data_IF_307800014933
#
_entry.id   IF_307800014933
#
_cell.length_a   1.000
_cell.length_b   1.000
_cell.length_c   1.000
_cell.angle_alpha   90.00
_cell.angle_beta   90.00
_cell.angle_gamma   90.00
#
_symmetry.space_group_name_H-M   'P 1'
#
loop_
_entity.id
_entity.type
_entity.pdbx_description
1 polymer ?
#
# COMPACT_ATOMS: atom_id res chain seq x y z
N UNK A 1 -7.57 26.01 23.63
CA UNK A 1 -6.44 25.45 23.27
C UNK A 1 -6.16 24.17 23.60
N UNK A 2 -6.95 23.86 23.11
CA UNK A 2 -7.14 21.91 24.14
C UNK A 2 -7.51 20.93 22.80
N UNK A 3 -7.06 21.07 21.95
CA UNK A 3 -7.54 19.62 21.31
C UNK A 3 -6.63 18.23 22.36
N UNK A 4 -7.77 17.67 23.55
CA UNK A 4 -7.91 16.68 23.80
C UNK A 4 -7.26 15.40 23.39
N UNK A 5 -6.29 14.78 23.30
CA UNK A 5 -6.19 13.68 22.95
C UNK A 5 -7.61 12.50 23.94
N UNK A 6 -8.08 11.71 23.20
CA UNK A 6 -8.28 10.60 23.84
C UNK A 6 -9.17 9.79 22.19
N UNK A 7 -8.86 9.16 21.20
CA UNK A 7 -9.44 8.50 20.31
C UNK A 7 -8.28 7.98 20.15
N UNK A 8 -8.57 6.61 21.01
CA UNK A 8 -7.31 5.34 20.67
C UNK A 8 -7.35 5.10 19.12
N UNK A 9 -5.63 5.30 18.81
CA UNK A 9 -5.53 4.70 17.24
C UNK A 9 -6.06 3.44 16.95
N UNK A 10 -6.75 2.61 17.47
CA UNK A 10 -6.36 1.24 17.14
C UNK A 10 -7.64 0.68 17.23
N UNK A 11 -8.54 1.54 16.80
CA UNK A 11 -10.15 0.70 17.07
C UNK A 11 -10.90 1.70 15.21
N UNK A 12 -10.17 0.73 14.45
CA UNK A 12 -11.00 0.99 12.84
C UNK A 12 -10.57 2.19 11.78
N UNK A 13 -8.95 1.46 11.84
CA UNK A 13 -8.49 2.29 10.45
C UNK A 13 -9.35 2.75 9.39
N UNK A 14 -9.83 3.50 9.52
CA UNK A 14 -10.85 4.05 7.73
C UNK A 14 -9.47 4.33 6.42
N UNK A 15 -10.19 3.96 5.54
CA UNK A 15 -10.09 4.62 4.29
C UNK A 15 -8.82 5.99 4.52
N UNK A 16 -9.84 6.77 5.36
CA UNK A 16 -9.60 7.93 5.14
C UNK A 16 -7.97 8.17 5.92
N UNK A 17 -8.15 7.64 7.15
CA UNK A 17 -7.10 7.55 7.98
C UNK A 17 -5.91 7.07 7.60
N UNK A 18 -5.93 6.46 6.77
CA UNK A 18 -4.47 5.15 5.64
C UNK A 18 -3.98 6.57 4.40
N UNK A 19 -5.18 7.14 3.94
CA UNK A 19 -4.57 8.13 3.29
C UNK A 19 -3.49 9.29 4.27
N UNK A 20 -4.33 9.84 5.27
CA UNK A 20 -3.21 10.30 6.04
C UNK A 20 -2.12 10.42 6.37
N UNK A 21 -2.37 9.31 6.92
CA UNK A 21 -0.67 8.60 7.18
C UNK A 21 0.01 8.22 6.44
N UNK A 22 -0.44 7.75 5.76
CA UNK A 22 0.38 7.40 4.12
C UNK A 22 0.81 8.80 3.41
N UNK A 23 0.30 9.94 3.27
CA UNK A 23 0.69 11.12 2.97
C UNK A 23 1.69 11.21 4.04
N UNK A 24 1.32 11.40 5.24
CA UNK A 24 2.60 12.24 6.26
C UNK A 24 3.81 11.12 6.18
N UNK A 25 4.07 10.12 5.50
CA UNK A 25 5.28 9.57 5.13
C UNK A 25 5.54 7.85 6.11
N UNK A 26 4.01 7.38 6.08
CA UNK A 26 3.39 6.38 7.07
C UNK A 26 4.11 4.74 6.68
N UNK A 27 5.22 4.59 6.11
CA UNK A 27 5.29 2.82 4.90
C UNK A 27 4.10 2.09 5.54
N UNK A 28 3.60 1.60 6.52
CA UNK A 28 3.04 0.53 7.05
C UNK A 28 1.35 0.61 6.34
N UNK A 29 1.17 2.56 6.53
CA UNK A 29 -0.24 2.93 5.55
C UNK A 29 -0.34 2.65 4.67
N UNK A 30 0.83 3.36 3.84
CA UNK A 30 0.97 3.16 2.12
C UNK A 30 0.90 1.21 1.58
N UNK A 31 1.44 0.42 2.58
CA UNK A 31 0.88 -0.50 2.23
C UNK A 31 -0.34 -1.27 2.41
N UNK A 32 -1.08 -0.62 3.50
CA UNK A 32 -1.98 -0.95 3.65
C UNK A 32 -3.30 -0.43 3.04
N UNK A 33 -2.55 1.05 1.96
CA UNK A 33 -3.52 1.43 1.19
C UNK A 33 -3.06 0.47 0.01
N UNK A 34 -2.09 0.44 -0.38
CA UNK A 34 -1.85 -0.37 -1.83
C UNK A 34 -2.48 -1.65 -1.78
N UNK A 35 -2.18 -2.61 -0.43
CA UNK A 35 -3.11 -3.54 -0.66
C UNK A 35 -4.86 -3.47 -0.46
N UNK A 36 -5.33 -2.65 -0.12
CA UNK A 36 -6.61 -2.30 -0.07
C UNK A 36 -6.92 -2.14 -1.78
N UNK A 37 -6.48 -1.60 -2.62
CA UNK A 37 -6.84 -1.28 -3.68
C UNK A 37 -6.39 -2.36 -4.47
N UNK A 38 -5.52 -3.47 -4.16
CA UNK A 38 -5.33 -5.11 -4.35
C UNK A 38 -6.02 -5.91 -4.13
N UNK A 39 -7.26 -5.82 -3.35
CA UNK A 39 -8.02 -6.61 -3.01
C UNK A 39 -9.43 -6.44 -4.03
N UNK A 40 -9.25 -4.92 -4.64
CA UNK A 40 -10.41 -4.91 -5.81
C UNK A 40 -9.77 -5.36 -7.14
N UNK A 41 -8.84 -6.40 -6.95
CA UNK A 41 -8.12 -6.26 -8.18
C UNK A 41 -8.89 -7.16 -9.35
N UNK A 42 -8.52 -5.71 -10.28
CA UNK A 42 -9.12 -6.15 -11.51
C UNK A 42 -7.25 -5.76 -12.37
N UNK A 43 -6.95 -6.62 -13.34
CA UNK A 43 -5.51 -6.62 -14.24
C UNK A 43 -5.90 -5.61 -15.55
N UNK A 44 -5.47 -4.15 -14.78
CA UNK A 44 -5.19 -3.00 -16.23
C UNK A 44 -6.11 -1.70 -15.38
N UNK A 45 -6.54 -2.14 -14.41
CA UNK A 45 -7.17 -0.84 -14.28
C UNK A 45 -6.34 0.03 -13.27
N UNK A 46 -7.40 0.99 -12.99
CA UNK A 46 -6.64 2.29 -12.29
C UNK A 46 -6.21 1.90 -10.94
N UNK A 47 -7.33 1.06 -10.44
CA UNK A 47 -6.90 1.08 -8.54
C UNK A 47 -6.26 0.03 -9.44
N UNK A 48 -5.59 -0.66 -9.90
CA UNK A 48 -4.18 -1.85 -9.69
C UNK A 48 -2.78 -0.62 -9.86
N UNK A 49 -3.03 0.33 -10.60
CA UNK A 49 -1.65 1.38 -11.12
C UNK A 49 -1.57 1.92 -9.27
N UNK A 50 -2.36 1.90 -8.78
CA UNK A 50 -2.44 2.68 -7.66
C UNK A 50 -2.06 2.13 -6.10
N UNK A 51 -2.48 0.97 -6.51
CA UNK A 51 -2.21 -0.10 -5.26
C UNK A 51 -0.53 -0.42 -6.16
N UNK A 52 -0.29 -0.37 -6.99
CA UNK A 52 1.49 -0.33 -7.18
C UNK A 52 1.88 0.64 -6.70
N UNK A 53 1.45 1.67 -7.20
CA UNK A 53 2.20 3.25 -6.81
C UNK A 53 2.28 3.06 -5.29
N UNK A 54 1.55 3.05 -4.19
CA UNK A 54 1.44 2.99 -2.63
C UNK A 54 2.28 1.70 -1.81
N UNK A 55 2.43 0.77 -2.70
CA UNK A 55 3.35 -0.09 -2.49
C UNK A 55 4.53 -0.01 -2.96
N UNK A 56 4.50 0.73 -3.85
CA UNK A 56 6.37 1.20 -4.56
C UNK A 56 6.90 2.04 -3.68
N UNK A 57 6.06 3.26 -3.20
CA UNK A 57 6.74 3.99 -2.00
C UNK A 57 6.59 3.36 -0.93
N UNK A 58 6.05 2.60 -0.17
CA UNK A 58 6.14 1.35 1.20
C UNK A 58 7.66 0.66 0.91
N UNK A 59 7.93 0.51 -0.37
CA UNK A 59 9.00 -0.50 -0.41
C UNK A 59 10.35 -0.15 -0.66
N UNK A 60 10.28 1.04 -1.02
CA UNK A 60 11.25 2.44 -1.31
C UNK A 60 11.49 3.03 -0.03
N UNK A 61 10.49 3.00 1.16
CA UNK A 61 10.80 3.30 2.60
C UNK A 61 11.63 1.86 3.47
N UNK A 62 11.37 1.20 2.75
CA UNK A 62 12.21 -0.70 3.48
C UNK A 62 11.55 -1.57 3.43
N UNK A 63 9.87 -1.09 3.70
CA UNK A 63 8.68 -2.06 3.65
C UNK A 63 9.09 -3.73 3.63
N UNK A 64 9.30 -4.49 3.77
CA UNK A 64 9.33 -5.79 3.47
C UNK A 64 8.12 -6.37 2.68
N UNK A 65 7.13 -6.52 3.24
CA UNK A 65 5.92 -6.97 2.60
C UNK A 65 5.76 -6.33 1.28
N UNK A 66 5.55 -5.04 1.07
CA UNK A 66 5.59 -4.30 -0.24
C UNK A 66 6.61 -4.16 -1.15
N UNK A 67 7.57 -4.57 -1.11
CA UNK A 67 9.08 -5.29 -1.41
C UNK A 67 8.58 -6.79 -2.28
N UNK A 68 8.37 -7.62 -1.07
CA UNK A 68 7.73 -8.97 -1.49
C UNK A 68 6.18 -8.79 -2.72
N UNK A 69 5.35 -8.34 -2.28
CA UNK A 69 4.14 -8.04 -2.94
C UNK A 69 4.65 -7.39 -4.44
N UNK A 70 5.45 -6.23 -4.53
CA UNK A 70 6.20 -6.38 -5.70
C UNK A 70 6.69 -7.18 -6.09
N UNK A 71 7.46 -7.79 -5.99
CA UNK A 71 8.27 -8.76 -6.32
C UNK A 71 7.46 -10.22 -7.17
N UNK A 72 6.37 -10.48 -6.46
CA UNK A 72 5.35 -11.18 -6.84
C UNK A 72 4.38 -10.64 -7.99
N UNK A 73 4.28 -9.29 -8.37
CA UNK A 73 3.95 -9.13 -9.47
C UNK A 73 4.73 -8.70 -10.76
N UNK A 74 6.37 -8.68 -10.44
CA UNK A 74 7.28 -8.66 -11.81
C UNK A 74 7.76 -10.31 -11.86
N UNK A 75 7.12 -11.16 -11.02
CA UNK A 75 7.39 -12.30 -11.05
C UNK A 75 6.51 -13.39 -11.73
N UNK A 76 5.38 -12.53 -11.50
CA UNK A 76 3.61 -12.74 -12.21
C UNK A 76 3.67 -12.59 -13.64
N UNK A 77 4.55 -11.54 -14.06
CA UNK A 77 4.91 -11.58 -15.44
C UNK A 77 5.49 -12.76 -16.28
N UNK A 78 5.27 -13.68 -16.65
CA UNK A 78 6.14 -14.89 -17.28
C UNK A 78 7.10 -14.25 -17.98
N UNK A 79 7.94 -14.00 -17.80
CA UNK A 79 9.56 -13.30 -18.15
C UNK A 79 9.96 -14.88 -18.03
N UNK A 80 10.06 -15.78 -18.18
CA UNK A 80 10.27 -17.46 -18.22
C UNK A 80 10.27 -17.55 -19.71
N UNK A 81 10.13 -16.62 -20.28
CA UNK A 81 11.29 -17.12 -21.95
C UNK A 81 12.49 -16.71 -22.20
N UNK A 82 13.56 -16.63 -21.59
CA UNK A 82 14.49 -16.69 -21.92
C UNK A 82 15.24 -17.67 -22.73
N UNK A 83 14.57 -17.90 -23.71
CA UNK A 83 16.03 -18.27 -24.87
C UNK A 83 15.49 -18.38 -26.23
#
# INVERSE_FOLDING_TARGET
MNHSITSHPCDNVSLAQLTELAQSGNSEAQYILGRLYNDERIDGSEEDKLSFYWLQQAAEQGHCEAQYWLGLRYKDTPTGHER
#
